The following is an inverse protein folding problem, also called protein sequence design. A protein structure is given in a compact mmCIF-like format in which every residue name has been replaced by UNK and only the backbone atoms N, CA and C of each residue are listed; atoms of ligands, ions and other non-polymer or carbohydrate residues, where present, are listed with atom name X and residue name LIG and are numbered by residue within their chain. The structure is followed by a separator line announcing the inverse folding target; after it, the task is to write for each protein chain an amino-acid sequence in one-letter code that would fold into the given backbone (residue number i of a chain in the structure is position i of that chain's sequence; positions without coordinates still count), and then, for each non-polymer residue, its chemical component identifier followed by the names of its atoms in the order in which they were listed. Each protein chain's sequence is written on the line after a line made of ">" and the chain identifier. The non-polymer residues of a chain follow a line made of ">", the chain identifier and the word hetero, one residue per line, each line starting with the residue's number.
data_IF_916370093308
#
_entry.id   IF_916370093308
#
_cell.length_a   1.000
_cell.length_b   1.000
_cell.length_c   1.000
_cell.angle_alpha   90.00
_cell.angle_beta   90.00
_cell.angle_gamma   90.00
#
_symmetry.space_group_name_H-M   'P 1'
#
loop_
_entity.id
_entity.type
_entity.pdbx_description
1 polymer ?
#
# COMPACT_ATOMS: atom_id res chain seq x y z
N UNK A 1 -52.09 -46.61 -14.72
CA UNK A 1 -53.02 -47.49 -13.91
C UNK A 1 -52.48 -47.02 -12.76
N UNK A 2 -52.68 -45.53 -12.12
CA UNK A 2 -54.21 -45.65 -11.29
C UNK A 2 -53.75 -46.06 -9.69
N UNK A 3 -52.97 -44.84 -8.53
CA UNK A 3 -54.34 -44.72 -7.86
C UNK A 3 -53.93 -45.65 -6.22
N UNK A 4 -53.97 -45.51 -5.18
CA UNK A 4 -54.19 -44.06 -4.24
C UNK A 4 -53.21 -43.85 -2.54
N UNK A 5 -53.50 -43.18 -2.40
CA UNK A 5 -53.68 -42.94 -0.76
C UNK A 5 -53.83 -43.76 0.40
N UNK A 6 -52.79 -43.44 1.37
CA UNK A 6 -52.47 -43.08 3.09
C UNK A 6 -53.86 -43.21 3.61
N UNK A 7 -53.22 -43.83 4.64
CA UNK A 7 -53.50 -43.36 6.30
C UNK A 7 -52.56 -43.90 7.24
N UNK A 8 -52.17 -43.51 8.21
CA UNK A 8 -52.20 -42.56 9.07
C UNK A 8 -53.11 -43.02 10.52
N UNK A 9 -51.53 -43.42 11.66
CA UNK A 9 -52.30 -43.20 13.04
C UNK A 9 -50.91 -43.97 13.74
N UNK A 10 -50.20 -42.81 14.28
CA UNK A 10 -50.10 -42.32 15.88
C UNK A 10 -49.40 -42.68 17.24
N UNK A 11 -48.54 -42.61 17.96
CA UNK A 11 -48.72 -42.54 19.20
C UNK A 11 -47.27 -42.54 19.57
N UNK A 12 -46.67 -41.38 19.94
CA UNK A 12 -46.26 -40.56 21.18
C UNK A 12 -44.84 -40.62 21.85
N UNK A 13 -44.16 -39.93 21.81
CA UNK A 13 -43.66 -38.77 23.46
C UNK A 13 -42.34 -39.26 23.52
N UNK A 14 -41.25 -38.62 24.25
CA UNK A 14 -41.07 -37.56 24.86
C UNK A 14 -39.82 -36.84 24.66
N UNK A 15 -39.96 -35.51 24.68
CA UNK A 15 -38.32 -34.79 24.66
C UNK A 15 -37.81 -35.05 25.55
N UNK A 16 -35.92 -34.94 24.79
CA UNK A 16 -35.11 -34.30 26.09
C UNK A 16 -33.97 -33.33 24.67
N UNK A 17 -33.71 -32.33 24.80
CA UNK A 17 -33.20 -31.08 24.76
C UNK A 17 -31.50 -31.47 24.68
N UNK A 18 -31.04 -30.46 23.45
CA UNK A 18 -29.59 -29.55 24.01
C UNK A 18 -27.85 -30.33 23.22
N UNK A 19 -27.93 -30.48 22.06
CA UNK A 19 -26.69 -29.21 21.88
C UNK A 19 -25.97 -29.15 20.11
N UNK A 20 -26.83 -28.49 19.78
CA UNK A 20 -26.54 -27.20 18.80
C UNK A 20 -25.35 -26.82 18.90
N UNK A 21 -24.12 -27.20 18.37
CA UNK A 21 -22.54 -26.63 18.24
C UNK A 21 -22.88 -24.99 17.44
N UNK A 22 -23.61 -24.31 18.09
CA UNK A 22 -23.35 -22.59 17.69
C UNK A 22 -22.14 -22.26 18.41
N UNK A 23 -21.01 -23.14 17.58
CA UNK A 23 -19.76 -21.88 18.47
C UNK A 23 -18.87 -21.55 17.14
N UNK A 24 -19.28 -20.37 16.36
CA UNK A 24 -18.79 -19.76 15.01
C UNK A 24 -19.45 -18.08 14.71
N UNK A 25 -20.25 -17.68 15.88
CA UNK A 25 -20.92 -16.60 15.64
C UNK A 25 -20.48 -15.58 16.42
N UNK A 26 -20.12 -15.09 17.23
CA UNK A 26 -19.64 -14.40 18.33
C UNK A 26 -17.65 -13.69 18.33
N UNK A 27 -17.61 -13.62 17.18
CA UNK A 27 -15.98 -12.79 16.75
C UNK A 27 -15.87 -11.69 16.16
N UNK A 28 -17.17 -11.63 15.29
CA UNK A 28 -17.00 -10.35 14.12
C UNK A 28 -17.87 -8.88 14.07
N UNK A 29 -18.37 -8.39 15.28
CA UNK A 29 -18.92 -7.47 15.42
C UNK A 29 -18.10 -6.03 15.52
N UNK A 30 -16.97 -6.29 16.17
CA UNK A 30 -15.94 -5.79 16.66
C UNK A 30 -14.31 -5.06 16.06
N UNK A 31 -14.62 -5.81 14.68
CA UNK A 31 -13.13 -6.30 14.18
C UNK A 31 -13.14 -4.55 13.67
N UNK A 32 -13.82 -3.64 13.13
CA UNK A 32 -13.00 -2.79 12.63
C UNK A 32 -13.14 -1.32 13.43
N UNK A 33 -13.93 -1.16 14.27
CA UNK A 33 -13.70 -0.48 15.83
C UNK A 33 -12.34 -1.04 16.08
N UNK A 34 -12.18 -1.93 16.55
CA UNK A 34 -11.20 -2.81 17.10
C UNK A 34 -10.22 -3.04 16.85
N UNK A 35 -9.75 -3.08 14.96
CA UNK A 35 -8.92 -3.01 14.35
C UNK A 35 -8.65 -1.98 12.99
N UNK A 36 -7.59 -1.55 13.01
CA UNK A 36 -7.97 -0.31 12.12
C UNK A 36 -7.94 -0.70 10.55
N UNK A 37 -8.20 -0.09 9.99
CA UNK A 37 -8.59 0.16 8.46
C UNK A 37 -6.86 -0.78 8.13
N UNK A 38 -6.52 -0.28 8.31
CA UNK A 38 -4.63 -0.40 7.90
C UNK A 38 -3.85 -1.48 8.14
N UNK A 39 -4.52 -1.80 9.87
CA UNK A 39 -4.28 -3.42 9.97
C UNK A 39 -4.60 -4.30 8.81
N UNK A 40 -5.88 -4.33 9.16
CA UNK A 40 -6.81 -5.33 8.58
C UNK A 40 -5.91 -5.28 6.88
N UNK A 41 -5.67 -4.28 6.34
CA UNK A 41 -5.64 -4.54 4.94
C UNK A 41 -4.06 -5.23 4.84
N UNK A 42 -2.90 -4.66 5.56
CA UNK A 42 -1.61 -5.03 5.47
C UNK A 42 -1.23 -6.76 5.75
N UNK A 43 -2.19 -6.74 6.98
CA UNK A 43 -2.18 -8.23 7.42
C UNK A 43 -2.79 -9.27 6.32
N UNK A 44 -4.21 -8.80 5.93
CA UNK A 44 -4.56 -9.42 4.50
C UNK A 44 -3.82 -9.80 3.19
N UNK A 45 -3.07 -8.78 3.10
CA UNK A 45 -2.19 -8.78 2.03
C UNK A 45 -1.06 -9.79 2.15
N UNK A 46 0.03 -9.70 3.33
CA UNK A 46 0.78 -10.74 3.80
C UNK A 46 0.37 -12.04 3.92
N UNK A 47 -0.99 -12.51 4.07
CA UNK A 47 -1.34 -13.40 4.13
C UNK A 47 -1.81 -14.44 3.27
N UNK A 48 -2.05 -13.37 2.05
CA UNK A 48 -2.89 -14.06 1.24
C UNK A 48 -1.99 -13.54 0.09
N UNK A 49 -0.82 -13.69 -0.12
CA UNK A 49 0.19 -13.97 -1.34
C UNK A 49 1.01 -12.25 -1.75
N UNK A 50 1.02 -11.29 -1.32
CA UNK A 50 1.18 -10.55 -1.32
C UNK A 50 2.80 -10.08 -1.03
N UNK A 51 3.52 -11.19 -0.17
CA UNK A 51 4.54 -11.57 0.39
C UNK A 51 5.50 -12.16 -0.70
N UNK A 52 4.97 -12.55 -1.76
CA UNK A 52 5.43 -13.25 -2.97
C UNK A 52 5.10 -11.91 -4.15
N UNK A 53 4.23 -11.11 -4.35
CA UNK A 53 3.88 -10.48 -5.14
C UNK A 53 3.23 -10.51 -5.74
N UNK A 54 1.94 -11.81 -5.13
CA UNK A 54 0.60 -12.32 -6.16
C UNK A 54 -0.46 -11.72 -5.91
N UNK A 55 -0.60 -10.59 -6.41
CA UNK A 55 -1.96 -9.48 -6.86
C UNK A 55 -2.69 -10.47 -6.96
N UNK A 56 -2.90 -11.56 -7.75
CA UNK A 56 -3.84 -12.31 -8.47
C UNK A 56 -4.73 -13.22 -6.90
N UNK A 57 -3.87 -13.71 -6.28
CA UNK A 57 -4.42 -14.87 -5.58
C UNK A 57 -5.32 -13.30 -4.00
N UNK A 58 -4.37 -12.04 -3.70
CA UNK A 58 -4.93 -11.88 -3.11
C UNK A 58 -6.75 -10.70 -3.66
N UNK A 59 -6.42 -10.70 -4.81
CA UNK A 59 -7.83 -10.89 -5.80
C UNK A 59 -9.24 -11.18 -5.33
N UNK A 60 -8.62 -12.86 -5.70
CA UNK A 60 -9.27 -13.98 -5.29
C UNK A 60 -9.86 -14.19 -4.05
N UNK A 61 -8.80 -13.87 -3.43
CA UNK A 61 -9.29 -13.87 -1.67
C UNK A 61 -10.54 -12.55 -1.37
N UNK A 62 -10.25 -11.49 -1.47
CA UNK A 62 -10.60 -10.49 -1.57
C UNK A 62 -12.27 -10.66 -2.14
N UNK A 63 -12.27 -11.25 -3.39
CA UNK A 63 -13.89 -11.80 -4.16
C UNK A 63 -13.91 -12.75 -3.23
N UNK A 64 -13.88 -13.89 -2.64
CA UNK A 64 -14.43 -14.45 -1.87
C UNK A 64 -14.65 -14.27 -0.46
N UNK A 65 -13.95 -13.28 0.05
CA UNK A 65 -14.54 -12.35 1.33
C UNK A 65 -15.74 -11.29 1.14
N UNK A 66 -15.93 -10.58 0.17
CA UNK A 66 -16.92 -10.23 -0.40
C UNK A 66 -18.08 -11.21 -0.50
N UNK A 67 -17.99 -12.26 -1.23
CA UNK A 67 -19.09 -13.35 -1.07
C UNK A 67 -20.29 -13.20 0.22
N UNK A 68 -18.63 -14.00 1.11
CA UNK A 68 -18.90 -14.19 2.46
C UNK A 68 -19.74 -13.26 2.88
N UNK A 69 -19.26 -12.15 2.96
CA UNK A 69 -19.97 -11.00 3.73
C UNK A 69 -21.34 -11.00 3.15
N UNK A 70 -21.54 -10.76 2.10
CA UNK A 70 -22.73 -10.41 1.21
C UNK A 70 -23.43 -11.46 1.95
N UNK A 71 -23.33 -12.79 2.22
CA UNK A 71 -24.14 -14.14 2.18
C UNK A 71 -24.33 -13.81 3.52
N UNK A 72 -23.55 -13.92 4.67
CA UNK A 72 -23.70 -13.62 6.13
C UNK A 72 -24.90 -12.19 6.60
N UNK A 73 -24.63 -11.13 5.40
CA UNK A 73 -25.63 -9.86 5.97
C UNK A 73 -26.87 -9.87 5.00
N UNK A 74 -26.96 -10.70 4.27
CA UNK A 74 -28.37 -11.40 3.55
C UNK A 74 -28.31 -9.80 2.37
N UNK A 75 -27.49 -9.19 2.02
CA UNK A 75 -26.96 -8.15 1.02
C UNK A 75 -26.36 -8.79 0.04
N UNK A 76 -27.87 -9.51 -1.21
CA UNK A 76 -27.70 -10.37 -2.35
C UNK A 76 -27.68 -9.00 -2.95
N UNK A 77 -27.07 -8.61 -4.47
CA UNK A 77 -27.12 -7.76 -4.96
C UNK A 77 -27.89 -7.97 -6.36
N UNK A 78 -28.62 -9.15 -6.20
CA UNK A 78 -29.66 -9.14 -6.91
C UNK A 78 -29.88 -10.91 -7.30
N UNK A 79 -30.44 -11.74 -7.83
CA UNK A 79 -30.85 -13.37 -8.32
C UNK A 79 -30.41 -13.66 -9.22
N UNK A 80 -29.88 -14.85 -9.57
CA UNK A 80 -29.86 -15.41 -11.19
C UNK A 80 -30.14 -14.84 -12.32
N UNK A 81 -31.63 -14.01 -12.32
CA UNK A 81 -32.08 -13.32 -13.51
C UNK A 81 -32.42 -11.97 -13.19
N UNK A 82 -31.87 -11.22 -12.11
CA UNK A 82 -32.37 -9.93 -12.10
C UNK A 82 -31.16 -9.51 -11.13
N UNK A 83 -30.07 -8.08 -11.77
CA UNK A 83 -29.40 -7.60 -10.73
C UNK A 83 -30.43 -6.39 -9.89
N UNK A 84 -29.63 -6.04 -9.20
CA UNK A 84 -30.34 -4.90 -7.80
C UNK A 84 -29.26 -4.62 -7.36
N UNK A 85 -28.89 -3.02 -7.89
CA UNK A 85 -27.44 -2.29 -7.40
C UNK A 85 -28.21 -1.73 -5.87
N UNK A 86 -28.35 -2.44 -5.09
CA UNK A 86 -28.49 -2.49 -3.29
C UNK A 86 -27.28 -1.23 -2.80
N UNK A 87 -27.79 -0.35 -2.66
CA UNK A 87 -26.76 0.80 -2.12
C UNK A 87 -26.70 0.63 -0.96
N UNK A 88 -25.53 0.66 0.06
CA UNK A 88 -25.53 0.79 1.36
C UNK A 88 -25.71 2.13 1.76
N UNK A 89 -26.59 2.23 2.73
CA UNK A 89 -26.92 3.54 3.17
C UNK A 89 -26.46 3.43 4.80
N UNK A 90 -26.29 4.97 5.38
CA UNK A 90 -25.63 5.42 6.47
C UNK A 90 -26.41 4.64 7.85
N UNK A 91 -27.89 4.45 7.55
CA UNK A 91 -28.39 3.37 8.67
C UNK A 91 -27.94 1.71 8.79
N UNK A 92 -27.29 1.57 7.83
CA UNK A 92 -26.90 -0.20 8.11
C UNK A 92 -25.57 0.02 8.68
N UNK A 93 -24.99 1.17 9.21
CA UNK A 93 -23.89 1.08 9.45
C UNK A 93 -23.77 0.79 10.99
N UNK A 94 -24.37 0.45 11.54
CA UNK A 94 -24.80 -0.40 12.77
C UNK A 94 -24.35 -1.71 13.26
N UNK A 95 -23.58 -2.62 11.67
CA UNK A 95 -22.94 -3.72 11.93
C UNK A 95 -21.39 -3.00 10.54
N UNK A 96 -20.27 -2.94 11.73
CA UNK A 96 -19.01 -2.96 11.07
C UNK A 96 -18.60 -3.41 9.58
N UNK A 97 -19.21 -4.59 9.82
CA UNK A 97 -19.46 -5.55 8.37
C UNK A 97 -19.41 -4.67 6.82
N UNK A 98 -20.44 -3.59 7.46
CA UNK A 98 -20.65 -3.40 6.14
C UNK A 98 -19.64 -1.73 5.33
N UNK A 99 -18.85 -1.50 6.77
CA UNK A 99 -17.89 -1.14 6.41
C UNK A 99 -16.90 -1.89 5.50
N UNK A 100 -16.50 -2.78 5.89
CA UNK A 100 -15.78 -3.92 5.47
C UNK A 100 -16.27 -4.26 4.55
N UNK A 101 -17.41 -4.69 3.79
CA UNK A 101 -17.68 -5.11 2.54
C UNK A 101 -17.24 -3.53 1.55
N UNK A 102 -17.27 -2.66 1.70
CA UNK A 102 -16.69 -1.33 0.75
C UNK A 102 -15.66 -1.37 0.60
N UNK A 103 -14.69 -1.91 2.01
CA UNK A 103 -13.22 -1.71 2.06
C UNK A 103 -12.61 -2.91 0.73
N UNK A 104 -13.25 -3.87 1.09
CA UNK A 104 -12.94 -5.27 0.18
C UNK A 104 -13.36 -4.64 -0.71
N UNK A 105 -13.90 -4.08 -1.79
CA UNK A 105 -14.56 -3.52 -3.15
C UNK A 105 -13.41 -2.94 -3.47
N UNK A 106 -13.03 -2.02 -2.33
CA UNK A 106 -11.73 -0.87 -3.22
C UNK A 106 -11.05 -2.21 -3.12
N UNK A 107 -9.83 -2.32 -1.97
CA UNK A 107 -8.98 -3.66 -2.23
C UNK A 107 -9.07 -4.70 -3.68
N UNK A 108 -10.28 -4.90 -3.63
CA UNK A 108 -10.20 -5.81 -5.09
C UNK A 108 -10.18 -4.94 -6.47
N UNK A 109 -10.39 -3.80 -6.39
CA UNK A 109 -10.13 -2.73 -7.64
C UNK A 109 -8.85 -2.34 -7.72
N UNK A 110 -7.90 -2.15 -6.42
CA UNK A 110 -6.73 -1.81 -6.38
C UNK A 110 -5.83 -3.23 -6.56
N UNK A 111 -6.07 -4.51 -5.59
CA UNK A 111 -5.39 -5.25 -6.54
C UNK A 111 -5.32 -6.08 -8.01
N UNK A 112 -6.63 -5.66 -8.63
CA UNK A 112 -6.74 -5.51 -9.82
C UNK A 112 -6.04 -4.28 -10.52
N UNK A 113 -5.46 -3.37 -10.41
CA UNK A 113 -4.86 -2.25 -10.93
C UNK A 113 -3.62 -2.62 -10.99
N UNK A 114 -3.06 -3.62 -10.04
CA UNK A 114 -1.41 -3.80 -9.39
C UNK A 114 -1.32 -4.88 -10.31
N UNK A 115 -2.10 -5.85 -10.49
CA UNK A 115 -1.66 -7.41 -11.04
C UNK A 115 -1.61 -6.68 -13.04
N UNK A 116 -2.08 -5.35 -13.45
CA UNK A 116 -2.33 -5.03 -14.83
C UNK A 116 -1.08 -4.28 -14.73
N UNK A 117 -0.79 -3.56 -13.42
CA UNK A 117 0.74 -3.19 -13.27
C UNK A 117 1.69 -3.18 -13.85
N UNK A 118 1.92 -4.85 -13.56
CA UNK A 118 2.96 -5.67 -13.89
C UNK A 118 2.64 -6.38 -15.19
N UNK A 119 1.77 -6.46 -15.50
CA UNK A 119 1.12 -7.05 -17.57
C UNK A 119 1.49 -6.14 -18.25
N UNK A 120 1.52 -5.04 -17.50
CA UNK A 120 1.68 -3.70 -18.63
C UNK A 120 3.33 -3.52 -19.08
N UNK A 121 3.94 -4.13 -18.24
CA UNK A 121 5.43 -3.85 -18.64
C UNK A 121 5.95 -4.82 -19.65
N UNK A 122 4.97 -5.88 -20.62
CA UNK A 122 4.57 -6.26 -21.58
C UNK A 122 4.04 -5.97 -22.79
N UNK A 123 2.56 -5.53 -22.21
CA UNK A 123 1.43 -5.12 -22.75
C UNK A 123 0.78 -3.70 -22.49
N UNK A 124 2.12 -2.49 -23.08
CA UNK A 124 1.29 -1.43 -22.38
C UNK A 124 0.24 -1.25 -23.00
N UNK A 125 -0.76 -1.53 -23.32
CA UNK A 125 -2.30 -1.23 -23.60
C UNK A 125 -3.22 -1.80 -22.49
N UNK A 126 -2.40 -2.13 -21.58
CA UNK A 126 -3.11 -2.66 -20.08
C UNK A 126 -3.59 -1.74 -19.67
N UNK A 127 -2.30 0.06 -19.49
CA UNK A 127 -2.70 0.61 -19.00
C UNK A 127 -3.71 1.80 -19.05
N UNK A 128 -4.92 1.48 -20.35
CA UNK A 128 -5.80 1.75 -19.86
C UNK A 128 -6.94 1.13 -18.71
N UNK A 129 -6.53 -0.30 -18.67
CA UNK A 129 -7.64 -0.99 -17.35
C UNK A 129 -7.07 -0.48 -16.16
N UNK A 130 -5.59 -0.58 -16.13
CA UNK A 130 -4.97 0.13 -15.00
C UNK A 130 -5.87 1.12 -14.46
N UNK A 131 -5.75 1.96 -15.04
CA UNK A 131 -6.03 3.33 -14.83
C UNK A 131 -7.95 3.44 -14.23
N UNK A 132 -8.67 3.02 -15.44
CA UNK A 132 -9.94 2.44 -14.79
C UNK A 132 -10.36 1.87 -13.52
N UNK A 133 -9.37 1.05 -12.87
CA UNK A 133 -9.32 0.19 -12.09
C UNK A 133 -9.36 0.92 -10.98
N UNK A 134 -7.91 1.64 -11.07
CA UNK A 134 -7.85 2.82 -10.06
C UNK A 134 -8.65 3.59 -9.21
N UNK A 135 -9.18 4.25 -10.88
CA UNK A 135 -10.21 5.51 -10.21
C UNK A 135 -11.56 4.41 -9.71
N UNK A 136 -12.12 3.37 -10.25
CA UNK A 136 -12.62 2.61 -9.40
C UNK A 136 -12.69 2.26 -7.86
N UNK A 137 -11.26 2.04 -7.62
CA UNK A 137 -10.89 1.71 -6.25
C UNK A 137 -11.18 3.28 -5.42
N UNK A 138 -10.80 4.44 -6.15
CA UNK A 138 -10.80 6.00 -5.44
C UNK A 138 -12.07 6.05 -4.96
N UNK A 139 -13.35 5.97 -6.05
CA UNK A 139 -14.47 5.63 -5.90
C UNK A 139 -15.19 4.68 -4.82
N UNK A 140 -14.95 3.77 -4.67
CA UNK A 140 -14.92 2.94 -3.42
C UNK A 140 -14.44 3.68 -2.09
N UNK A 141 -13.52 3.88 -2.05
CA UNK A 141 -12.89 4.72 -1.02
C UNK A 141 -13.53 5.70 -0.48
N UNK A 142 -13.42 7.02 -1.74
CA UNK A 142 -14.74 8.11 -1.12
C UNK A 142 -16.35 7.83 -1.02
N UNK A 143 -16.65 6.85 -1.24
CA UNK A 143 -18.04 6.41 -0.64
C UNK A 143 -17.52 5.88 0.94
N UNK A 144 -16.63 4.75 1.41
CA UNK A 144 -16.20 4.62 2.52
C UNK A 144 -15.86 5.75 3.52
N UNK A 145 -15.14 6.69 3.42
CA UNK A 145 -14.85 8.22 4.23
C UNK A 145 -16.55 8.69 3.92
N UNK A 146 -17.37 9.17 3.31
CA UNK A 146 -18.66 9.69 3.28
C UNK A 146 -19.22 8.60 4.35
N UNK A 147 -19.38 7.15 4.31
CA UNK A 147 -20.01 6.14 5.34
C UNK A 147 -19.57 6.57 6.96
N UNK A 148 -18.06 6.48 6.55
CA UNK A 148 -17.53 6.82 8.42
C UNK A 148 -17.86 8.48 8.86
N UNK A 149 -18.32 9.17 8.00
CA UNK A 149 -18.80 10.54 8.39
C UNK A 149 -19.60 10.56 9.85
N UNK A 150 -20.69 9.22 9.46
CA UNK A 150 -21.59 9.23 10.56
C UNK A 150 -21.28 8.94 12.10
N UNK A 151 -22.12 9.71 12.72
CA UNK A 151 -21.68 10.14 14.18
C UNK A 151 -21.43 8.82 15.02
N UNK A 152 -21.90 7.79 14.37
CA UNK A 152 -21.87 6.13 14.85
C UNK A 152 -20.36 5.66 14.75
N UNK A 153 -19.38 5.95 13.74
CA UNK A 153 -17.42 5.75 13.77
C UNK A 153 -17.30 6.35 14.48
N UNK A 154 -16.13 5.86 15.20
CA UNK A 154 -15.19 6.15 15.87
C UNK A 154 -14.28 7.41 15.01
N UNK A 155 -13.36 8.23 15.75
CA UNK A 155 -12.72 9.51 15.45
C UNK A 155 -11.49 8.69 14.50
N UNK A 156 -10.74 7.68 15.25
CA UNK A 156 -9.47 6.91 14.46
C UNK A 156 -10.17 6.37 13.28
N UNK A 157 -11.12 6.12 12.69
CA UNK A 157 -11.68 5.06 11.89
C UNK A 157 -12.30 6.24 10.64
N UNK A 158 -12.56 6.89 11.23
CA UNK A 158 -12.87 8.52 10.10
C UNK A 158 -11.68 8.73 9.66
N UNK A 159 -10.00 9.27 10.33
CA UNK A 159 -9.04 9.88 10.30
C UNK A 159 -8.50 8.31 9.42
N UNK A 160 -8.51 7.35 9.47
CA UNK A 160 -7.99 6.33 8.30
C UNK A 160 -8.47 6.24 7.46
N UNK A 161 -9.89 6.12 7.22
CA UNK A 161 -10.72 6.06 5.78
C UNK A 161 -10.30 7.26 5.29
N UNK A 162 -10.45 8.55 5.45
CA UNK A 162 -9.35 9.66 4.60
C UNK A 162 -8.69 9.84 4.50
N UNK A 163 -7.14 8.92 5.23
CA UNK A 163 -5.99 8.80 4.63
C UNK A 163 -6.15 7.41 3.57
N UNK A 164 -6.89 6.61 3.65
CA UNK A 164 -6.99 5.60 2.55
C UNK A 164 -7.15 6.31 1.55
N UNK A 165 -8.52 7.21 1.62
CA UNK A 165 -9.04 7.86 0.16
C UNK A 165 -8.14 8.57 -0.30
N UNK A 166 -7.27 9.22 0.60
CA UNK A 166 -6.42 9.99 0.19
C UNK A 166 -4.75 9.16 -0.54
N UNK A 167 -4.78 8.53 -0.17
CA UNK A 167 -3.54 7.47 -1.01
C UNK A 167 -3.93 6.53 -1.99
N UNK A 168 -5.11 6.61 -1.96
CA UNK A 168 -5.70 6.30 -3.20
C UNK A 168 -6.04 7.08 -4.51
N UNK A 169 -6.16 8.10 -4.14
CA UNK A 169 -6.30 9.48 -5.07
C UNK A 169 -5.38 10.01 -5.53
N UNK A 170 -4.44 9.93 -4.55
CA UNK A 170 -2.69 10.22 -5.24
C UNK A 170 -2.12 8.97 -6.02
N UNK A 171 -2.46 7.75 -5.48
CA UNK A 171 -2.29 6.70 -6.49
C UNK A 171 -2.47 6.83 -8.49
N UNK A 172 -4.02 7.54 -8.02
CA UNK A 172 -4.05 7.59 -9.53
C UNK A 172 -3.73 8.19 -10.10
N UNK A 173 -3.94 9.65 -9.25
CA UNK A 173 -3.09 11.28 -10.20
C UNK A 173 -1.58 10.82 -10.35
N UNK A 174 -1.06 10.27 -9.90
CA UNK A 174 0.06 9.56 -9.85
C UNK A 174 0.42 9.05 -11.13
N UNK A 175 -0.68 8.00 -11.74
CA UNK A 175 -0.49 7.17 -13.05
C UNK A 175 -1.04 8.00 -13.93
N UNK A 176 -1.65 9.10 -13.49
CA UNK A 176 -1.82 10.38 -14.78
C UNK A 176 -0.60 11.50 -15.37
N UNK A 177 0.10 11.20 -13.93
CA UNK A 177 1.45 12.09 -14.33
C UNK A 177 1.12 13.80 -13.71
N UNK A 178 0.24 14.03 -13.20
CA UNK A 178 -0.28 15.36 -12.76
C UNK A 178 0.23 15.46 -11.11
N UNK A 179 1.81 15.91 -11.34
CA UNK A 179 2.93 15.78 -10.09
C UNK A 179 2.71 16.53 -8.95
N UNK A 180 1.70 18.10 -9.47
CA UNK A 180 1.28 19.18 -8.41
C UNK A 180 0.25 18.13 -7.30
N UNK A 181 -0.70 17.61 -8.24
CA UNK A 181 -1.81 16.94 -6.94
C UNK A 181 -1.88 15.68 -6.51
N UNK A 182 -0.93 14.56 -7.29
CA UNK A 182 -0.18 13.76 -6.72
C UNK A 182 0.68 14.16 -5.22
N UNK A 183 1.35 14.61 -5.41
CA UNK A 183 1.74 15.39 -4.19
C UNK A 183 1.44 15.91 -2.86
N UNK A 184 0.28 16.93 -3.41
CA UNK A 184 -0.78 17.35 -2.39
C UNK A 184 -1.31 15.84 -1.78
N UNK A 185 -1.91 15.23 -2.47
CA UNK A 185 -3.14 13.97 -2.17
C UNK A 185 -1.59 12.62 -0.97
N UNK A 186 -0.70 13.03 -1.77
CA UNK A 186 0.20 11.91 -0.63
C UNK A 186 0.77 12.88 0.72
N UNK A 187 0.70 14.21 0.65
CA UNK A 187 1.08 14.70 1.58
C UNK A 187 0.37 14.87 2.26
N UNK A 188 -1.08 14.67 1.90
CA UNK A 188 -1.97 15.06 3.15
C UNK A 188 -2.30 13.45 3.77
N UNK A 189 -2.14 12.10 2.88
CA UNK A 189 -2.01 10.83 3.74
C UNK A 189 -0.78 10.84 4.63
N UNK A 190 0.30 10.78 4.25
CA UNK A 190 1.49 11.29 5.40
C UNK A 190 0.99 12.16 6.74
N UNK A 191 0.65 13.12 6.23
CA UNK A 191 0.25 13.95 7.23
C UNK A 191 -1.08 13.69 8.49
N UNK A 192 -1.56 12.84 7.91
CA UNK A 192 -2.46 12.00 8.78
C UNK A 192 -2.07 11.42 9.33
N UNK A 193 -1.31 9.92 8.77
CA UNK A 193 -0.40 9.06 9.07
C UNK A 193 0.20 9.12 10.30
N UNK A 194 0.98 10.34 10.03
CA UNK A 194 2.20 11.18 10.90
C UNK A 194 1.46 10.82 12.38
N UNK A 195 0.17 11.90 12.15
CA UNK A 195 -0.80 12.45 13.47
C UNK A 195 -1.34 10.92 14.07
N UNK A 196 -2.07 10.38 13.36
CA UNK A 196 -2.39 8.81 14.26
C UNK A 196 -1.19 7.72 14.30
N UNK A 197 0.30 8.23 14.14
CA UNK A 197 1.28 7.45 14.83
C UNK A 197 1.90 8.13 15.70
N UNK A 198 1.46 9.49 15.84
CA UNK A 198 2.12 10.08 17.12
C UNK A 198 1.00 9.81 18.46
N UNK A 199 0.01 9.73 17.95
CA UNK A 199 -1.16 9.68 18.77
C UNK A 199 -1.80 8.01 19.53
N UNK A 200 -0.96 7.22 19.16
CA UNK A 200 -1.47 5.87 19.30
C UNK A 200 -0.54 5.07 20.52
N UNK A 201 -0.52 3.79 20.79
CA UNK A 201 0.54 2.91 20.98
C UNK A 201 1.91 2.57 20.01
N UNK A 202 3.22 2.60 20.35
CA UNK A 202 4.37 2.04 19.61
C UNK A 202 3.87 1.17 18.77
N UNK A 203 3.29 -0.09 18.87
CA UNK A 203 3.27 -0.74 17.64
C UNK A 203 2.12 -0.80 17.11
N UNK A 204 1.41 0.12 17.11
CA UNK A 204 0.24 0.52 15.95
C UNK A 204 0.81 1.94 14.75
N UNK A 205 2.24 2.79 16.12
CA UNK A 205 2.98 3.54 15.26
C UNK A 205 3.70 3.04 14.35
N UNK A 206 4.32 1.88 14.71
CA UNK A 206 4.96 0.97 13.33
C UNK A 206 4.99 1.05 12.25
N UNK A 207 3.02 0.55 12.21
CA UNK A 207 2.48 0.28 11.43
C UNK A 207 1.74 1.16 10.43
N UNK A 208 1.78 2.65 10.94
CA UNK A 208 1.79 4.07 10.19
C UNK A 208 2.93 4.29 9.94
N UNK A 209 4.11 4.14 10.43
CA UNK A 209 5.33 4.73 9.73
C UNK A 209 5.70 3.95 8.73
N UNK A 210 5.83 2.48 8.85
CA UNK A 210 5.17 1.45 7.45
C UNK A 210 4.76 2.30 5.91
N UNK A 211 3.79 2.85 6.61
CA UNK A 211 3.30 3.16 5.50
C UNK A 211 3.50 4.69 4.64
N UNK A 212 3.77 5.28 5.87
CA UNK A 212 4.83 6.70 5.33
C UNK A 212 5.87 6.06 4.52
N UNK A 213 6.68 4.94 4.85
CA UNK A 213 8.22 4.97 4.16
C UNK A 213 7.93 4.13 3.16
N UNK A 214 6.60 3.48 2.80
CA UNK A 214 5.81 3.02 1.56
C UNK A 214 5.36 3.90 0.42
N UNK A 215 5.12 5.79 0.86
CA UNK A 215 4.68 6.30 -0.04
C UNK A 215 5.80 7.25 -0.07
N UNK A 216 7.03 7.33 0.43
CA UNK A 216 8.11 8.42 0.73
C UNK A 216 8.42 8.13 -0.60
N UNK A 217 8.85 7.56 -1.59
CA UNK A 217 9.30 7.65 -3.16
C UNK A 217 9.09 8.18 -3.91
N UNK A 218 7.20 7.92 -3.91
CA UNK A 218 6.49 8.50 -4.79
C UNK A 218 6.46 9.92 -4.54
N UNK A 219 6.46 10.53 -3.38
CA UNK A 219 6.35 11.73 -3.03
C UNK A 219 7.80 12.64 -3.51
N UNK A 220 8.83 11.70 -3.03
CA UNK A 220 10.20 12.45 -3.52
C UNK A 220 9.97 12.44 -5.52
N UNK A 221 9.35 11.49 -5.79
CA UNK A 221 9.61 11.15 -7.44
C UNK A 221 8.47 12.28 -8.02
N UNK A 222 7.50 12.46 -7.57
CA UNK A 222 6.61 13.67 -7.79
C UNK A 222 7.14 15.30 -7.67
N UNK A 223 7.99 15.30 -6.78
CA UNK A 223 9.04 16.42 -5.97
C UNK A 223 10.42 16.74 -7.56
N UNK A 224 10.78 15.84 -7.83
CA UNK A 224 11.61 15.66 -8.86
C UNK A 224 11.03 16.26 -9.86
N UNK A 225 9.39 15.67 -10.22
CA UNK A 225 9.45 16.05 -11.55
C UNK A 225 8.81 17.10 -11.65
N UNK A 226 7.89 18.48 -10.74
CA UNK A 226 8.05 19.32 -10.32
C UNK A 226 9.56 20.23 -10.77
N UNK A 227 10.62 19.57 -10.48
CA UNK A 227 11.47 20.59 -10.45
C UNK A 227 12.16 20.91 -9.28
N UNK A 228 11.94 20.24 -8.43
CA UNK A 228 12.73 20.46 -7.06
C UNK A 228 14.37 19.92 -7.17
N UNK A 229 15.46 20.87 -7.29
CA UNK A 229 16.67 20.37 -7.60
C UNK A 229 17.06 19.33 -6.33
N UNK A 230 16.87 20.15 -4.91
CA UNK A 230 16.86 19.28 -3.55
C UNK A 230 16.19 17.79 -3.72
N UNK A 231 15.25 17.41 -4.66
CA UNK A 231 15.04 16.32 -4.56
C UNK A 231 15.84 15.12 -5.51
N UNK A 232 16.26 15.45 -6.11
CA UNK A 232 17.68 14.96 -6.53
C UNK A 232 18.40 14.50 -6.28
N UNK A 233 19.04 15.18 -4.86
CA UNK A 233 20.16 14.30 -3.89
C UNK A 233 19.04 13.27 -3.49
N UNK A 234 18.11 13.49 -2.52
CA UNK A 234 17.66 13.20 -1.59
C UNK A 234 17.00 11.81 -3.17
N UNK A 235 16.90 11.35 -3.65
CA UNK A 235 16.57 10.51 -4.51
C UNK A 235 17.50 9.66 -4.69
N UNK A 236 19.15 10.33 -4.69
CA UNK A 236 20.45 9.34 -4.87
C UNK A 236 20.66 8.94 -3.27
N UNK A 237 20.02 9.72 -2.42
CA UNK A 237 20.39 8.78 -1.16
C UNK A 237 19.39 7.27 -1.22
N UNK A 238 17.93 7.70 -1.32
CA UNK A 238 17.09 6.38 -1.73
C UNK A 238 17.78 5.06 -2.57
N UNK A 239 18.44 5.46 -3.54
CA UNK A 239 19.33 4.26 -4.29
C UNK A 239 19.81 3.27 -3.21
N UNK A 240 20.92 4.22 -2.41
CA UNK A 240 22.01 3.65 -1.33
C UNK A 240 21.32 2.86 -0.61
N UNK A 241 19.67 2.97 -0.50
CA UNK A 241 19.05 2.57 0.89
C UNK A 241 18.53 1.11 0.46
N UNK A 242 18.34 0.65 -1.14
CA UNK A 242 17.75 -0.38 -1.57
C UNK A 242 16.53 -0.63 -1.36
N UNK A 243 15.47 0.55 -0.98
CA UNK A 243 13.83 0.46 -1.17
C UNK A 243 12.88 0.51 -2.30
N UNK A 244 13.31 0.10 -3.63
CA UNK A 244 12.66 0.56 -4.47
C UNK A 244 12.28 -0.49 -5.38
N UNK A 245 11.23 -1.52 -5.49
CA UNK A 245 10.92 -2.41 -6.05
C UNK A 245 10.87 -1.83 -7.94
N UNK A 246 11.54 -3.28 -8.50
CA UNK A 246 11.03 -3.32 -9.78
C UNK A 246 11.35 -2.06 -10.84
N UNK A 247 9.98 -2.00 -11.15
CA UNK A 247 9.90 -0.85 -12.05
C UNK A 247 9.82 0.74 -11.82
N UNK A 248 9.60 1.02 -10.91
CA UNK A 248 10.36 2.37 -10.13
C UNK A 248 11.76 2.42 -10.49
N UNK A 249 12.72 1.01 -9.88
CA UNK A 249 14.19 1.32 -10.32
C UNK A 249 14.64 1.75 -11.05
N UNK A 250 13.80 0.88 -12.42
CA UNK A 250 14.50 1.10 -13.63
C UNK A 250 14.04 2.86 -14.61
N UNK A 251 12.98 3.28 -14.43
CA UNK A 251 13.09 4.90 -14.41
C UNK A 251 13.40 5.96 -13.65
N UNK A 252 13.75 5.05 -12.33
CA UNK A 252 14.58 6.10 -11.64
C UNK A 252 16.31 6.12 -11.95
N UNK A 253 16.50 5.26 -12.17
CA UNK A 253 17.87 4.53 -13.17
C UNK A 253 18.08 5.59 -14.28
N UNK A 254 17.48 5.71 -14.97
CA UNK A 254 17.21 6.69 -16.28
C UNK A 254 17.20 8.13 -16.20
N UNK A 255 16.68 8.67 -15.07
CA UNK A 255 16.27 9.95 -14.95
C UNK A 255 17.80 10.37 -14.02
N UNK A 256 18.10 9.21 -13.12
CA UNK A 256 19.33 9.38 -12.56
C UNK A 256 20.80 10.10 -13.67
N UNK A 257 20.43 9.13 -14.68
CA UNK A 257 21.76 8.92 -16.37
C UNK A 257 21.40 10.47 -16.21
N UNK A 258 19.89 10.79 -16.45
CA UNK A 258 19.78 12.36 -17.12
C UNK A 258 20.02 13.04 -15.88
N UNK A 259 20.40 13.16 -15.07
CA UNK A 259 20.64 14.39 -14.05
C UNK A 259 22.11 14.08 -14.11
N UNK A 260 23.05 12.99 -13.70
CA UNK A 260 24.37 12.67 -14.24
C UNK A 260 24.73 13.33 -15.30
N UNK A 261 24.28 13.49 -16.73
CA UNK A 261 24.15 13.99 -17.95
C UNK A 261 24.18 15.59 -17.82
N UNK A 262 23.42 15.91 -17.22
CA UNK A 262 23.40 17.34 -17.25
C UNK A 262 24.33 18.01 -16.10
N UNK A 263 24.10 17.20 -15.02
CA UNK A 263 25.82 17.81 -14.16
C UNK A 263 27.21 17.23 -14.71
N UNK A 264 27.14 16.31 -15.61
CA UNK A 264 28.47 16.38 -16.81
C UNK A 264 28.67 17.36 -17.84
N UNK A 265 27.49 18.08 -18.08
CA UNK A 265 27.85 19.23 -18.54
C UNK A 265 28.56 20.38 -18.91
N UNK A 266 28.22 20.81 -16.36
CA UNK A 266 29.10 21.46 -16.15
C UNK A 266 30.31 21.09 -15.58
N UNK A 267 31.37 19.68 -15.10
CA UNK A 267 32.37 19.73 -14.97
C UNK A 267 33.17 19.31 -15.63
N UNK A 268 33.95 20.08 -16.22
CA UNK A 268 34.63 20.47 -17.13
C UNK A 268 36.21 19.51 -16.88
N UNK A 269 36.42 19.87 -15.29
CA UNK A 269 38.14 19.78 -14.79
C UNK A 269 37.96 18.48 -13.52
N UNK A 270 38.95 17.87 -13.47
CA UNK A 270 39.11 16.61 -12.67
C UNK A 270 40.38 16.95 -11.94
N UNK A 271 40.68 16.95 -10.62
CA UNK A 271 41.64 17.17 -9.95
C UNK A 271 42.36 15.43 -9.25
N UNK A 272 43.71 15.33 -10.22
CA UNK A 272 44.53 14.04 -10.19
C UNK A 272 45.60 13.99 -9.52
N UNK A 273 45.84 13.87 -8.33
CA UNK A 273 47.51 13.57 -7.82
C UNK A 273 47.94 15.15 -7.60
N UNK A 274 47.12 16.22 -7.27
CA UNK A 274 46.99 17.77 -7.22
C UNK A 274 47.01 17.96 -8.80
N UNK A 275 46.92 17.89 -10.14
CA UNK A 275 46.73 18.73 -10.86
C UNK A 275 45.49 18.43 -11.44
N UNK A 276 45.09 19.59 -12.29
CA UNK A 276 43.63 19.60 -12.72
C UNK A 276 43.93 19.26 -14.27
N UNK A 277 43.19 18.32 -14.67
CA UNK A 277 43.02 17.61 -16.08
C UNK A 277 41.82 17.63 -16.22
N UNK A 278 41.66 18.36 -18.22
CA UNK A 278 40.21 18.28 -18.05
C UNK A 278 40.08 17.43 -18.72
N UNK A 279 38.45 16.62 -18.83
CA UNK A 279 38.03 15.37 -19.21
C UNK A 279 37.05 16.03 -20.07
N UNK A 280 37.48 16.07 -21.31
CA UNK A 280 37.10 15.55 -22.65
C UNK A 280 35.86 15.28 -22.99
N UNK A 281 36.01 13.86 -22.26
CA UNK A 281 34.76 12.66 -22.99
C UNK A 281 33.76 12.61 -22.42
N UNK A 282 32.78 13.06 -22.42
CA UNK A 282 31.23 12.90 -21.97
C UNK A 282 31.32 11.39 -20.98
N UNK A 283 31.47 10.45 -21.45
CA UNK A 283 31.51 8.94 -20.97
C UNK A 283 31.80 8.86 -19.47
N UNK A 284 33.24 9.71 -20.25
CA UNK A 284 34.08 9.55 -18.56
C UNK A 284 33.75 10.21 -17.54
N UNK A 285 32.88 11.46 -18.14
CA UNK A 285 32.57 12.85 -16.72
C UNK A 285 31.61 12.45 -15.67
N UNK A 286 30.65 11.42 -16.84
CA UNK A 286 29.55 10.88 -16.11
C UNK A 286 29.69 9.74 -15.16
N UNK A 287 31.20 8.89 -15.70
CA UNK A 287 31.57 7.89 -14.91
C UNK A 287 32.11 8.41 -13.43
N UNK A 288 33.04 9.46 -13.84
CA UNK A 288 33.64 10.31 -12.53
C UNK A 288 32.61 10.77 -11.41
N UNK A 289 31.50 11.57 -12.21
CA UNK A 289 30.69 12.06 -11.35
C UNK A 289 29.78 10.69 -10.16
N UNK A 290 29.48 9.70 -10.81
CA UNK A 290 29.06 7.94 -10.17
C UNK A 290 29.95 7.94 -9.10
N UNK A 291 31.29 7.42 -9.52
CA UNK A 291 32.46 7.47 -8.39
C UNK A 291 32.42 8.56 -7.44
N UNK A 292 32.20 9.45 -7.72
CA UNK A 292 32.38 10.56 -6.33
C UNK A 292 31.34 10.50 -5.32
N UNK A 293 30.17 9.73 -6.28
CA UNK A 293 28.95 9.53 -5.35
C UNK A 293 29.05 8.74 -4.59
N UNK A 294 29.80 7.45 -4.89
CA UNK A 294 29.65 6.40 -4.39
C UNK A 294 30.96 6.78 -3.13
N UNK A 295 31.82 7.26 -3.84
CA UNK A 295 32.90 7.10 -2.44
C UNK A 295 32.43 8.00 -1.40
N UNK A 296 31.37 9.71 -1.68
CA UNK A 296 30.82 9.94 -0.32
C UNK A 296 29.90 9.35 0.14
N UNK A 297 29.01 8.36 -0.29
CA UNK A 297 28.45 7.27 0.16
C UNK A 297 28.87 6.02 0.84
N UNK A 298 30.11 5.44 0.87
CA UNK A 298 31.13 4.80 1.48
C UNK A 298 31.46 5.62 2.64
N UNK A 299 31.83 6.95 2.33
CA UNK A 299 32.19 7.79 3.79
C UNK A 299 31.06 8.00 4.79
N UNK A 300 29.96 8.18 4.22
CA UNK A 300 28.70 7.76 5.21
C UNK A 300 28.40 7.15 5.64
N UNK A 301 28.39 5.68 4.93
CA UNK A 301 28.47 4.56 5.91
C UNK A 301 29.62 4.57 7.38
N UNK A 302 30.65 4.47 6.77
CA UNK A 302 32.33 4.23 7.23
C UNK A 302 31.44 5.29 9.00
N UNK A 303 31.38 6.63 8.69
CA UNK A 303 30.75 7.77 9.73
C UNK A 303 29.79 6.79 10.58
N UNK A 304 28.64 5.93 10.04
CA UNK A 304 27.67 5.41 10.77
C UNK A 304 27.72 3.92 11.84
N UNK A 305 29.15 3.39 10.73
CA UNK A 305 29.89 2.55 11.69
C UNK A 305 30.54 2.78 12.76
N UNK A 306 31.29 3.64 12.83
CA UNK A 306 32.54 4.23 14.17
C UNK A 306 31.26 4.85 15.24
N UNK A 307 30.15 5.14 15.22
CA UNK A 307 29.21 5.31 16.02
C UNK A 307 28.41 3.92 17.29
N UNK A 308 28.70 2.91 16.56
CA UNK A 308 28.27 1.73 17.55
C UNK A 308 29.66 0.68 17.42
N UNK A 309 30.70 1.01 17.72
CA UNK A 309 31.70 -0.17 17.53
C UNK A 309 32.47 0.43 19.54
N UNK A 310 31.64 1.05 20.43
CA UNK A 310 32.05 1.37 21.48
C UNK A 310 31.39 0.34 22.30
N UNK A 311 32.05 -0.70 22.50
CA UNK A 311 32.60 -2.11 23.37
C UNK A 311 32.88 -2.65 23.31
N UNK A 312 34.14 -3.79 22.86
CA UNK A 312 34.82 -4.60 22.64
C UNK A 312 36.15 -4.28 23.70
N UNK A 313 36.09 -4.65 25.01
CA UNK A 313 36.64 -4.78 26.25
C UNK A 313 38.18 -5.62 26.12
N UNK A 314 39.04 -4.72 26.39
CA UNK A 314 40.38 -5.84 26.20
C UNK A 314 40.07 -6.80 26.44
N UNK A 315 40.80 -7.44 25.89
CA UNK A 315 41.85 -8.60 26.03
C UNK A 315 43.09 -8.59 25.46
N UNK A 316 43.75 -8.49 26.53
CA UNK A 316 45.42 -8.46 26.36
C UNK A 316 45.81 -10.17 25.98
N UNK A 317 46.64 -9.62 24.49
CA UNK A 317 47.52 -10.97 24.60
C UNK A 317 48.49 -10.90 24.56
N UNK A 318 48.93 -11.29 26.02
CA UNK A 318 50.54 -10.88 26.39
C UNK A 318 51.49 -11.87 25.08
N UNK A 319 52.95 -11.61 24.56
CA UNK A 319 53.63 -12.04 24.22
C UNK A 319 55.20 -11.20 24.16
N UNK A 320 55.48 -11.32 25.88
CA UNK A 320 56.56 -11.91 25.66
C UNK A 320 56.32 -12.19 27.46
#
# INVERSE_FOLDING_TARGET
>A
MASDKQNDAKLSSVDENTKNSSDGGLGLESILHRTGVLQIIKESQQQHGLRHGDYQRYRGYCSRRLRRLRKTLGFRMGNRHKFIGKKITVEMITDSRYLLLVLMEAERAWSYAMQLKQEANTEPRKRFHLLARLRKAAKHSEKLEKLCESPRVDAKTKLEAQAYTSYLTGMVVFELQEWKLAMEAFNKCKTIYEKLASAFTEELAVLYRQRVDEISPNIRYCAYNIGDQNAINDLMQMRLTGGGGGMMAEKLEALITQARTKQAATMSEVEWRGRSVPVKIDKARIFLLGLADNEAAIAQRERGSEGDGGKVSNLQFLHR
#
